data_IF_752439004765
#
_entry.id   IF_752439004765
#
_cell.length_a   1.000
_cell.length_b   1.000
_cell.length_c   1.000
_cell.angle_alpha   90.00
_cell.angle_beta   90.00
_cell.angle_gamma   90.00
#
_symmetry.space_group_name_H-M   'P 1'
#
loop_
_entity.id
_entity.type
_entity.pdbx_description
1 polymer ?
#
# COMPACT_ATOMS: atom_id res chain seq x y z
N UNK A 1 -13.43 -7.49 22.18
CA UNK A 1 -11.94 -8.13 22.60
C UNK A 1 -11.74 -8.92 21.30
N UNK A 2 -10.41 -9.39 20.92
CA UNK A 2 -10.03 -10.15 19.49
C UNK A 2 -9.75 -11.07 20.38
N UNK A 3 -10.47 -12.45 19.83
CA UNK A 3 -10.03 -13.80 19.95
C UNK A 3 -9.14 -14.62 18.60
N UNK A 4 -8.12 -14.42 18.78
CA UNK A 4 -6.63 -15.24 17.60
C UNK A 4 -6.70 -16.44 18.67
N UNK A 5 -6.86 -17.52 17.48
CA UNK A 5 -6.53 -18.91 17.25
C UNK A 5 -5.79 -19.17 16.43
N UNK A 6 -4.43 -20.38 16.76
CA UNK A 6 -3.60 -20.36 15.76
C UNK A 6 -2.48 -21.19 16.61
N UNK A 7 -1.60 -21.44 16.02
CA UNK A 7 0.06 -21.76 16.57
C UNK A 7 0.73 -20.92 16.10
N UNK A 8 2.19 -20.81 16.19
CA UNK A 8 3.72 -20.27 15.97
C UNK A 8 3.56 -18.85 16.06
N UNK A 9 4.65 -18.81 15.36
CA UNK A 9 5.54 -16.89 15.35
C UNK A 9 4.01 -16.53 14.61
N UNK A 10 3.74 -16.63 13.63
CA UNK A 10 2.90 -15.69 13.28
C UNK A 10 1.42 -15.23 14.02
N UNK A 11 1.03 -16.11 14.98
CA UNK A 11 0.01 -15.85 15.97
C UNK A 11 0.64 -14.97 17.19
N UNK A 12 1.92 -15.05 17.08
CA UNK A 12 2.37 -14.24 18.45
C UNK A 12 2.94 -12.63 17.91
N UNK A 13 2.96 -12.82 16.74
CA UNK A 13 3.28 -11.52 15.52
C UNK A 13 1.96 -11.02 15.52
N UNK A 14 0.83 -11.17 15.46
CA UNK A 14 -0.39 -10.77 15.32
C UNK A 14 -0.89 -10.40 16.41
N UNK A 15 -1.11 -11.02 17.65
CA UNK A 15 -0.84 -10.88 18.91
C UNK A 15 -0.38 -9.52 19.38
N UNK A 16 0.22 -9.80 19.23
CA UNK A 16 1.36 -8.10 19.64
C UNK A 16 1.35 -6.64 19.17
N UNK A 17 0.54 -7.40 17.86
CA UNK A 17 0.14 -6.03 16.70
C UNK A 17 -1.34 -5.55 17.26
N UNK A 18 -2.07 -6.77 17.47
CA UNK A 18 -4.06 -6.68 17.91
C UNK A 18 -3.86 -5.60 19.80
N UNK A 19 -2.93 -6.40 20.54
CA UNK A 19 -3.01 -5.34 22.00
C UNK A 19 -2.40 -4.19 22.18
N UNK A 20 -2.08 -3.67 21.02
CA UNK A 20 -1.84 -2.21 21.01
C UNK A 20 -2.98 -1.26 20.56
N UNK A 21 -4.20 -2.25 21.00
CA UNK A 21 -5.25 -1.55 19.98
C UNK A 21 -6.72 -1.60 20.74
N UNK A 22 -6.53 -3.25 21.45
CA UNK A 22 -7.43 -4.07 21.72
C UNK A 22 -7.10 -4.69 22.19
N UNK A 23 -7.75 -5.31 23.61
CA UNK A 23 -7.90 -6.33 24.58
C UNK A 23 -7.88 -7.72 23.11
N UNK A 24 -6.58 -8.45 23.73
CA UNK A 24 -6.51 -9.70 23.16
C UNK A 24 -5.66 -10.73 24.17
N UNK A 25 -7.24 -11.83 23.04
CA UNK A 25 -7.09 -13.52 23.59
C UNK A 25 -6.72 -14.01 22.86
N UNK A 26 -5.48 -15.34 23.35
CA UNK A 26 -5.13 -16.09 22.13
C UNK A 26 -5.04 -17.34 22.65
N UNK A 27 -5.83 -18.35 21.91
CA UNK A 27 -6.25 -19.19 22.30
C UNK A 27 -4.78 -20.29 21.29
N UNK A 28 -3.90 -20.97 21.88
CA UNK A 28 -3.11 -21.52 20.96
C UNK A 28 -2.23 -23.05 21.66
N UNK A 29 -1.96 -24.24 21.07
CA UNK A 29 -1.25 -25.52 22.03
C UNK A 29 -0.24 -25.10 22.77
N UNK A 30 -0.24 -25.29 24.11
CA UNK A 30 1.06 -25.68 25.15
C UNK A 30 2.24 -25.88 24.41
N UNK A 31 2.23 -27.25 23.28
CA UNK A 31 3.54 -27.33 22.97
C UNK A 31 3.79 -26.66 21.67
N UNK A 32 3.17 -25.40 21.50
CA UNK A 32 3.77 -24.51 20.25
C UNK A 32 3.89 -23.01 20.72
N UNK A 33 4.03 -22.89 22.25
CA UNK A 33 4.50 -21.89 22.56
C UNK A 33 6.07 -21.30 22.67
N UNK A 34 6.59 -20.69 21.90
CA UNK A 34 7.88 -20.68 22.50
C UNK A 34 8.85 -19.38 23.05
N UNK A 35 9.80 -19.73 24.08
CA UNK A 35 10.23 -18.61 25.17
C UNK A 35 10.30 -17.30 24.57
N UNK A 36 10.33 -17.12 23.02
CA UNK A 36 10.62 -15.48 22.29
C UNK A 36 9.31 -15.15 22.08
N UNK A 37 8.37 -16.17 22.32
CA UNK A 37 6.36 -15.30 21.52
C UNK A 37 6.44 -13.92 22.63
N UNK A 38 6.21 -12.78 22.09
CA UNK A 38 5.63 -11.54 22.72
C UNK A 38 4.90 -11.49 23.05
N UNK A 39 3.89 -12.50 24.28
CA UNK A 39 2.03 -12.67 24.27
C UNK A 39 2.23 -11.21 25.36
N UNK A 40 3.36 -10.42 26.15
CA UNK A 40 2.68 -10.02 27.21
C UNK A 40 1.40 -8.77 27.19
N UNK A 41 0.82 -9.17 28.23
CA UNK A 41 -0.78 -8.44 28.11
C UNK A 41 -1.74 -8.95 27.12
N UNK A 42 -1.48 -9.83 26.18
CA UNK A 42 -2.24 -10.78 26.16
C UNK A 42 -3.29 -11.71 26.91
N UNK A 43 -4.09 -12.34 27.01
CA UNK A 43 -5.34 -13.30 27.95
C UNK A 43 -4.64 -14.59 27.05
N UNK A 44 -3.80 -15.00 27.60
CA UNK A 44 -3.17 -16.48 26.60
C UNK A 44 -4.02 -18.00 27.49
N UNK A 45 -4.75 -18.50 26.20
CA UNK A 45 -5.24 -19.95 26.99
C UNK A 45 -4.38 -20.59 25.97
N UNK A 46 -3.41 -21.49 26.74
CA UNK A 46 -2.21 -22.60 26.20
C UNK A 46 -3.43 -24.10 26.53
N UNK A 47 -3.73 -24.53 25.19
CA UNK A 47 -4.52 -25.53 25.82
C UNK A 47 -3.56 -26.81 25.54
N UNK A 48 -3.56 -27.76 26.50
CA UNK A 48 -2.65 -29.17 26.85
C UNK A 48 -2.74 -29.90 24.75
N UNK A 49 -3.79 -29.64 24.57
CA UNK A 49 -4.44 -30.64 23.25
C UNK A 49 -5.13 -29.96 22.30
N UNK A 50 -5.48 -30.38 20.78
CA UNK A 50 -7.06 -29.85 20.71
C UNK A 50 -7.69 -30.05 20.62
N UNK A 51 -8.64 -28.96 20.73
CA UNK A 51 -10.46 -29.07 21.58
C UNK A 51 -11.07 -29.00 20.36
N UNK A 52 -12.67 -29.35 20.82
CA UNK A 52 -13.90 -29.01 20.52
C UNK A 52 -13.84 -28.04 20.73
N UNK A 53 -14.52 -26.85 19.91
CA UNK A 53 -15.36 -25.67 19.83
C UNK A 53 -15.77 -25.24 21.55
N UNK A 54 -16.91 -25.47 21.86
CA UNK A 54 -17.50 -25.98 22.92
C UNK A 54 -16.80 -26.20 23.91
N UNK A 55 -15.79 -27.23 23.95
CA UNK A 55 -15.00 -27.38 25.29
C UNK A 55 -13.65 -26.30 25.45
N UNK A 56 -13.76 -25.53 24.67
CA UNK A 56 -12.46 -24.37 24.83
C UNK A 56 -13.09 -23.66 25.88
N UNK A 57 -11.92 -23.24 27.05
CA UNK A 57 -11.90 -22.15 28.26
C UNK A 57 -12.62 -20.76 27.81
N UNK A 58 -13.68 -20.60 28.35
CA UNK A 58 -14.40 -19.05 27.87
C UNK A 58 -13.83 -18.05 28.26
N UNK A 59 -13.54 -17.04 27.10
CA UNK A 59 -12.69 -15.77 27.12
C UNK A 59 -13.11 -15.07 28.32
N UNK A 60 -12.18 -14.02 29.06
CA UNK A 60 -12.79 -13.36 30.16
C UNK A 60 -13.75 -12.18 29.39
N UNK A 61 -14.24 -12.09 27.87
CA UNK A 61 -14.90 -10.92 27.51
C UNK A 61 -15.64 -11.55 26.33
N UNK A 62 -16.40 -10.87 25.81
CA UNK A 62 -17.78 -11.89 24.46
C UNK A 62 -16.21 -11.19 23.42
N UNK A 63 -16.11 -11.55 22.45
CA UNK A 63 -15.45 -11.52 21.24
C UNK A 63 -15.92 -10.46 20.56
N UNK A 64 -15.32 -9.72 19.86
CA UNK A 64 -15.44 -8.38 18.50
C UNK A 64 -15.46 -9.10 17.30
N UNK A 65 -14.52 -10.06 17.33
CA UNK A 65 -13.26 -10.17 15.99
C UNK A 65 -12.80 -11.66 16.31
N UNK A 66 -12.81 -12.85 15.24
CA UNK A 66 -12.11 -14.07 15.77
C UNK A 66 -11.25 -14.04 14.61
N UNK A 67 -9.91 -14.20 14.50
CA UNK A 67 -9.16 -14.39 13.54
C UNK A 67 -8.57 -16.09 13.95
N UNK A 68 -8.85 -16.78 13.11
CA UNK A 68 -7.89 -18.33 12.93
C UNK A 68 -6.83 -18.07 11.80
N UNK A 69 -5.32 -18.06 12.30
CA UNK A 69 -4.46 -18.22 11.12
C UNK A 69 -4.45 -19.62 10.77
N UNK A 70 -4.39 -20.71 11.97
CA UNK A 70 -4.43 -21.85 11.60
C UNK A 70 -5.48 -22.91 12.30
N UNK A 71 -5.82 -23.70 12.17
CA UNK A 71 -6.42 -25.02 12.99
C UNK A 71 -6.36 -26.21 13.86
N UNK A 72 -4.95 -25.69 14.05
CA UNK A 72 -4.25 -26.78 15.00
C UNK A 72 -4.86 -26.77 16.43
N UNK A 73 -5.07 -25.90 17.45
CA UNK A 73 -5.84 -25.72 18.12
C UNK A 73 -7.77 -26.51 18.33
N UNK A 74 -7.90 -26.78 17.12
CA UNK A 74 -9.33 -27.03 17.13
C UNK A 74 -9.32 -28.34 16.55
N UNK A 75 -10.14 -28.90 17.32
CA UNK A 75 -10.39 -30.41 16.99
C UNK A 75 -11.57 -30.39 16.23
N UNK A 76 -12.11 -30.03 14.93
CA UNK A 76 -12.93 -30.40 13.92
C UNK A 76 -12.76 -30.18 12.80
N UNK A 77 -13.36 -30.41 11.94
CA UNK A 77 -13.22 -30.46 10.51
C UNK A 77 -14.17 -28.81 10.13
N UNK A 78 -15.03 -28.13 10.50
CA UNK A 78 -15.98 -27.36 10.41
C UNK A 78 -15.93 -26.57 11.30
N UNK A 79 -14.64 -25.41 11.63
CA UNK A 79 -14.10 -24.59 12.60
C UNK A 79 -15.12 -23.60 12.63
N UNK A 80 -15.07 -22.80 10.60
CA UNK A 80 -16.43 -21.87 10.95
C UNK A 80 -17.80 -22.15 11.55
N UNK A 81 -17.80 -23.30 11.49
CA UNK A 81 -19.52 -23.22 11.90
C UNK A 81 -19.29 -23.07 13.11
N UNK A 82 -18.39 -23.90 13.93
CA UNK A 82 -18.70 -24.17 15.17
C UNK A 82 -18.45 -23.20 15.80
N UNK A 83 -17.56 -22.27 15.50
CA UNK A 83 -17.18 -20.70 16.41
C UNK A 83 -18.08 -19.90 15.66
N UNK A 84 -19.07 -19.91 14.82
CA UNK A 84 -20.32 -19.07 14.21
C UNK A 84 -21.75 -19.58 15.63
N UNK A 85 -21.61 -21.00 15.49
CA UNK A 85 -22.35 -22.02 16.58
C UNK A 85 -22.05 -20.82 18.30
N UNK A 86 -20.94 -21.04 18.18
CA UNK A 86 -20.39 -20.39 19.78
C UNK A 86 -20.39 -19.18 19.99
N UNK A 87 -20.22 -18.41 19.43
CA UNK A 87 -20.39 -17.17 19.17
C UNK A 87 -20.72 -16.11 17.94
N UNK A 88 -21.93 -16.10 17.96
CA UNK A 88 -22.97 -15.79 17.31
C UNK A 88 -22.97 -14.28 16.57
N UNK A 89 -23.08 -13.89 15.58
CA UNK A 89 -22.91 -12.32 14.89
C UNK A 89 -21.58 -11.76 15.23
N UNK A 90 -20.21 -12.79 15.49
CA UNK A 90 -18.90 -12.24 15.71
C UNK A 90 -18.18 -12.73 14.17
N UNK A 91 -17.65 -11.46 13.62
CA UNK A 91 -17.07 -11.80 12.35
C UNK A 91 -15.78 -12.49 12.43
N UNK A 92 -15.49 -13.71 11.37
CA UNK A 92 -14.24 -14.53 11.82
C UNK A 92 -13.41 -14.29 10.66
N UNK A 93 -12.45 -14.18 10.51
CA UNK A 93 -11.44 -13.95 9.65
C UNK A 93 -10.36 -15.38 10.07
N UNK A 94 -10.48 -16.21 8.89
CA UNK A 94 -9.55 -17.57 8.88
C UNK A 94 -9.66 -18.56 7.66
N UNK A 95 -9.73 -19.86 8.09
CA UNK A 95 -10.28 -20.83 7.07
C UNK A 95 -11.67 -20.41 6.23
N UNK A 96 -11.88 -21.21 5.07
CA UNK A 96 -12.93 -21.14 4.07
C UNK A 96 -13.82 -22.29 5.04
N UNK A 97 -15.23 -21.61 5.41
CA UNK A 97 -16.73 -21.72 5.76
C UNK A 97 -16.22 -23.09 4.80
N UNK A 98 -16.75 -24.44 5.49
CA UNK A 98 -17.43 -25.57 5.19
C UNK A 98 -18.87 -25.33 4.74
N UNK A 99 -19.74 -25.43 3.29
CA UNK A 99 -21.38 -25.36 3.27
C UNK A 99 -21.52 -23.53 3.46
N UNK A 100 -22.92 -23.92 3.39
CA UNK A 100 -23.69 -22.78 3.36
C UNK A 100 -23.63 -21.58 4.60
N UNK A 101 -23.37 -22.49 6.33
CA UNK A 101 -23.80 -21.97 7.23
C UNK A 101 -22.67 -21.16 8.18
N UNK A 102 -21.53 -20.42 7.17
CA UNK A 102 -20.92 -19.53 8.11
C UNK A 102 -20.25 -18.45 7.26
N UNK A 103 -20.57 -17.43 7.86
CA UNK A 103 -19.58 -16.32 7.20
C UNK A 103 -18.10 -15.94 7.67
N UNK A 104 -17.16 -15.91 6.51
CA UNK A 104 -16.39 -15.83 7.30
C UNK A 104 -15.09 -14.66 5.96
N UNK A 105 -14.40 -14.16 6.41
CA UNK A 105 -13.63 -13.84 5.22
C UNK A 105 -12.53 -14.85 5.41
N UNK A 106 -11.84 -15.04 4.23
CA UNK A 106 -10.95 -16.54 3.80
C UNK A 106 -10.20 -16.08 3.77
N UNK A 107 -8.76 -16.36 4.81
CA UNK A 107 -7.28 -16.06 4.59
C UNK A 107 -6.88 -17.55 4.05
N UNK A 108 -6.53 -17.10 2.37
CA UNK A 108 -5.82 -18.19 1.61
C UNK A 108 -4.74 -17.81 0.99
N UNK A 109 -3.49 -18.68 1.93
CA UNK A 109 -2.01 -18.37 1.72
C UNK A 109 -1.79 -18.17 0.54
N UNK A 110 -2.31 -18.63 -0.97
CA UNK A 110 -2.18 -18.40 -1.68
C UNK A 110 -2.61 -17.37 -2.83
N UNK A 111 -3.09 -16.44 -2.48
CA UNK A 111 -4.11 -15.32 -2.56
C UNK A 111 -3.35 -14.07 -1.88
N UNK A 112 -3.13 -14.32 -0.88
CA UNK A 112 -2.18 -13.85 0.22
C UNK A 112 -0.40 -13.87 -0.59
N UNK A 113 0.13 -14.33 -1.15
CA UNK A 113 1.13 -15.35 -1.87
C UNK A 113 1.05 -14.46 -3.40
N UNK A 114 -0.05 -14.38 -4.15
CA UNK A 114 -0.24 -13.91 -5.33
C UNK A 114 -0.71 -12.32 -5.25
N UNK A 115 -0.76 -11.92 -4.26
CA UNK A 115 -1.29 -10.35 -4.09
C UNK A 115 0.73 -9.95 -3.87
N UNK A 116 1.23 -10.49 -2.89
CA UNK A 116 2.34 -9.90 -2.40
C UNK A 116 3.47 -9.95 -3.77
N UNK A 117 3.39 -10.83 -4.15
CA UNK A 117 3.83 -11.22 -5.74
C UNK A 117 3.82 -10.12 -7.15
N UNK A 118 2.61 -9.92 -6.91
CA UNK A 118 2.18 -9.02 -7.51
C UNK A 118 2.53 -7.53 -7.44
N UNK A 119 2.54 -7.07 -5.74
CA UNK A 119 3.43 -6.28 -5.43
C UNK A 119 4.49 -6.12 -5.73
N UNK A 120 5.45 -6.96 -5.61
CA UNK A 120 6.41 -6.73 -5.57
C UNK A 120 6.95 -6.82 -7.13
N UNK A 121 6.51 -7.73 -8.29
CA UNK A 121 6.35 -6.90 -9.55
C UNK A 121 6.71 -5.57 -10.03
N UNK A 122 5.16 -5.17 -9.29
CA UNK A 122 4.91 -3.76 -9.65
C UNK A 122 6.01 -2.77 -9.30
N UNK A 123 6.86 -3.44 -7.98
CA UNK A 123 7.76 -2.35 -7.42
C UNK A 123 8.95 -2.66 -8.60
N UNK A 124 8.95 -3.78 -8.97
CA UNK A 124 10.54 -3.95 -10.09
C UNK A 124 10.46 -3.21 -10.90
N UNK A 125 9.13 -2.82 -11.73
CA UNK A 125 8.76 -2.58 -12.75
C UNK A 125 8.92 -0.86 -12.89
N UNK A 126 8.18 -0.37 -11.57
CA UNK A 126 8.37 0.95 -10.95
C UNK A 126 9.81 1.44 -11.31
N UNK A 127 10.82 0.43 -10.62
CA UNK A 127 12.32 0.52 -10.00
C UNK A 127 13.03 0.81 -11.68
N UNK A 128 12.69 -0.31 -12.72
CA UNK A 128 13.29 -0.61 -14.12
C UNK A 128 13.00 1.09 -14.52
N UNK A 129 11.46 1.22 -14.37
CA UNK A 129 10.96 2.61 -15.47
C UNK A 129 11.88 3.97 -14.91
N UNK A 130 12.39 3.94 -13.38
CA UNK A 130 12.68 5.28 -13.12
C UNK A 130 14.26 4.92 -13.42
N UNK A 131 14.90 3.74 -13.74
CA UNK A 131 16.23 3.64 -14.00
C UNK A 131 16.67 3.85 -15.75
N UNK A 132 15.47 3.80 -16.61
CA UNK A 132 15.64 4.49 -17.79
C UNK A 132 15.50 6.10 -17.36
N UNK A 133 14.66 6.81 -16.70
CA UNK A 133 15.00 7.82 -16.84
C UNK A 133 16.62 8.41 -16.07
N UNK A 134 17.10 7.88 -15.45
CA UNK A 134 18.22 8.15 -14.61
C UNK A 134 19.36 7.92 -15.51
N UNK A 135 19.25 6.53 -16.37
CA UNK A 135 20.16 6.50 -17.20
C UNK A 135 20.52 7.59 -18.59
N UNK A 136 18.92 8.08 -19.22
CA UNK A 136 19.08 9.15 -19.88
C UNK A 136 19.76 10.18 -19.22
N UNK A 137 19.53 11.21 -17.82
CA UNK A 137 19.60 12.32 -17.46
C UNK A 137 21.01 12.01 -17.29
N UNK A 138 21.90 10.57 -16.80
CA UNK A 138 23.25 10.31 -16.70
C UNK A 138 24.46 10.52 -17.55
N UNK A 139 23.72 10.51 -19.22
CA UNK A 139 24.18 11.03 -20.31
C UNK A 139 24.41 12.82 -20.55
N UNK A 140 23.91 13.24 -19.84
CA UNK A 140 24.24 15.03 -20.01
C UNK A 140 25.09 15.35 -19.01
N UNK A 141 25.68 16.57 -20.18
CA UNK A 141 26.78 17.44 -19.11
C UNK A 141 26.07 18.05 -18.26
N UNK A 142 26.82 18.66 -17.17
CA UNK A 142 26.57 19.25 -15.62
C UNK A 142 25.88 20.29 -16.43
N UNK A 143 24.63 21.07 -15.86
CA UNK A 143 24.17 22.17 -16.20
C UNK A 143 23.33 22.07 -17.31
N UNK A 144 22.88 21.19 -18.18
CA UNK A 144 22.21 20.66 -18.85
C UNK A 144 20.76 21.70 -18.81
N UNK A 145 20.24 21.71 -20.09
CA UNK A 145 18.70 21.81 -19.64
C UNK A 145 17.62 21.41 -19.75
N UNK A 146 17.21 20.75 -18.45
CA UNK A 146 15.49 20.08 -19.39
C UNK A 146 14.45 20.51 -19.35
N UNK A 147 13.70 20.62 -20.24
CA UNK A 147 12.33 21.04 -20.30
C UNK A 147 11.55 19.86 -19.92
N UNK A 148 10.40 20.47 -18.48
CA UNK A 148 9.50 19.46 -18.33
C UNK A 148 8.65 19.81 -18.59
N UNK A 149 7.19 19.18 -19.40
CA UNK A 149 6.17 19.73 -19.96
C UNK A 149 4.86 18.65 -19.20
N UNK A 150 3.44 20.18 -19.09
CA UNK A 150 2.49 19.55 -18.38
C UNK A 150 1.62 18.91 -18.82
N UNK A 151 0.31 18.37 -19.21
CA UNK A 151 -0.85 18.67 -19.99
C UNK A 151 -1.53 19.73 -20.01
N UNK A 152 -2.37 20.19 -20.99
CA UNK A 152 -2.93 21.65 -20.69
C UNK A 152 -3.87 22.03 -19.81
N UNK A 153 -3.74 22.92 -18.95
CA UNK A 153 -4.50 23.12 -17.85
C UNK A 153 -3.91 22.03 -16.32
N UNK A 154 -2.90 22.14 -16.09
CA UNK A 154 -2.31 21.18 -15.49
C UNK A 154 -3.13 20.65 -13.94
N UNK A 155 -3.92 19.52 -13.57
CA UNK A 155 -3.87 19.64 -12.54
C UNK A 155 -2.90 18.81 -11.12
N UNK A 156 -4.00 18.46 -10.06
CA UNK A 156 -2.63 18.72 -8.84
C UNK A 156 -1.58 17.41 -9.04
N UNK A 157 -1.47 16.43 -9.80
CA UNK A 157 -0.90 15.48 -10.13
C UNK A 157 0.21 15.58 -11.03
N UNK A 158 -0.11 16.31 -12.31
CA UNK A 158 0.47 16.81 -13.01
C UNK A 158 2.08 17.97 -12.58
N UNK A 159 1.55 18.75 -11.72
CA UNK A 159 2.07 19.94 -10.79
C UNK A 159 2.75 18.93 -9.77
N UNK A 160 2.39 17.97 -9.06
CA UNK A 160 3.10 17.36 -8.41
C UNK A 160 4.63 16.27 -8.70
N UNK A 161 4.11 15.51 -10.01
CA UNK A 161 5.11 15.00 -10.72
C UNK A 161 5.71 15.79 -11.51
N UNK A 162 5.48 16.98 -11.98
CA UNK A 162 6.41 17.97 -12.54
C UNK A 162 7.47 18.30 -11.23
N UNK A 163 7.26 18.58 -10.51
CA UNK A 163 7.86 19.19 -9.29
C UNK A 163 8.72 18.00 -9.01
N UNK A 164 8.36 16.75 -8.51
CA UNK A 164 9.03 15.68 -8.04
C UNK A 164 10.36 15.36 -9.44
N UNK A 165 9.93 15.48 -10.87
CA UNK A 165 10.88 15.39 -12.40
C UNK A 165 12.01 16.68 -11.66
N UNK A 166 11.68 17.81 -11.99
CA UNK A 166 12.59 19.11 -11.42
C UNK A 166 13.38 18.42 -10.51
N UNK A 167 13.21 18.47 -9.10
CA UNK A 167 13.53 17.96 -7.73
C UNK A 167 14.58 16.76 -8.39
N UNK A 168 14.36 15.77 -9.06
CA UNK A 168 15.40 14.79 -9.93
C UNK A 168 16.54 15.37 -10.28
N UNK A 169 16.50 16.06 -11.53
CA UNK A 169 17.17 16.56 -12.49
C UNK A 169 17.84 17.78 -11.74
N UNK A 170 17.64 18.51 -10.74
CA UNK A 170 18.23 19.64 -9.63
C UNK A 170 19.45 18.61 -8.96
N UNK A 171 18.88 17.48 -8.20
CA UNK A 171 19.82 16.86 -7.70
C UNK A 171 20.94 15.99 -8.36
N UNK A 172 21.09 16.12 -9.65
CA UNK A 172 21.80 15.55 -10.56
C UNK A 172 22.92 16.30 -11.18
N UNK A 173 22.30 17.94 -10.90
CA UNK A 173 23.16 19.02 -11.43
C UNK A 173 22.76 19.80 -12.63
N UNK A 174 21.71 19.22 -13.10
CA UNK A 174 21.16 19.84 -14.25
C UNK A 174 20.10 20.48 -13.73
N UNK A 175 19.33 21.64 -14.82
CA UNK A 175 18.56 22.62 -14.83
C UNK A 175 17.32 22.07 -15.23
N UNK A 176 16.63 22.27 -14.28
CA UNK A 176 15.21 21.77 -14.71
C UNK A 176 14.08 23.20 -14.73
N UNK A 177 13.19 23.09 -15.89
CA UNK A 177 12.03 24.44 -15.99
C UNK A 177 11.02 23.15 -16.37
N UNK A 178 9.68 23.91 -15.46
CA UNK A 178 7.99 23.06 -15.89
C UNK A 178 7.76 24.31 -16.54
N UNK A 179 6.76 23.58 -17.69
CA UNK A 179 6.21 24.29 -18.81
C UNK A 179 4.69 23.51 -18.43
N UNK A 180 3.59 24.33 -19.17
CA UNK A 180 2.69 23.78 -19.44
C UNK A 180 2.04 24.63 -20.45
N UNK A 181 0.45 24.48 -20.74
CA UNK A 181 -0.04 25.39 -21.59
C UNK A 181 -1.28 25.36 -20.67
N UNK A 182 -2.83 26.46 -20.86
CA UNK A 182 -3.92 26.29 -20.52
C UNK A 182 -3.78 26.98 -19.12
N UNK A 183 -4.76 27.09 -18.40
CA UNK A 183 -4.74 27.56 -17.07
C UNK A 183 -4.48 26.83 -15.90
N UNK A 184 -3.91 27.22 -14.65
CA UNK A 184 -4.25 26.53 -13.64
C UNK A 184 -5.49 27.22 -12.99
N UNK A 185 -6.83 26.70 -13.19
CA UNK A 185 -8.27 27.44 -13.07
C UNK A 185 -8.69 26.99 -12.10
N UNK A 186 -8.01 25.66 -10.66
CA UNK A 186 -8.38 25.62 -9.74
C UNK A 186 -7.89 26.37 -8.25
N UNK A 187 -8.86 26.89 -7.67
CA UNK A 187 -8.29 27.82 -6.64
C UNK A 187 -7.07 26.98 -5.90
N UNK A 188 -7.28 25.53 -5.37
CA UNK A 188 -6.62 24.40 -4.39
C UNK A 188 -5.43 24.14 -5.54
N UNK A 189 -5.15 24.19 -6.91
CA UNK A 189 -4.18 23.66 -7.47
C UNK A 189 -3.21 25.28 -7.87
N UNK A 190 -3.81 26.36 -7.66
CA UNK A 190 -3.19 27.56 -7.49
C UNK A 190 -2.44 28.09 -6.31
N UNK A 191 -3.35 27.53 -4.69
CA UNK A 191 -2.44 27.84 -3.31
C UNK A 191 -1.51 26.17 -3.25
N UNK A 192 -1.94 25.11 -4.00
CA UNK A 192 -0.58 24.08 -4.23
C UNK A 192 0.64 24.43 -5.03
N UNK A 193 0.96 25.43 -6.23
CA UNK A 193 1.67 26.19 -6.74
C UNK A 193 2.58 26.51 -5.63
N UNK A 194 1.85 28.27 -5.38
CA UNK A 194 2.16 29.60 -4.25
C UNK A 194 2.59 28.16 -2.89
N UNK A 195 2.30 27.32 -2.23
CA UNK A 195 2.52 26.95 -1.04
C UNK A 195 3.57 25.87 -1.84
N UNK A 196 4.16 25.32 -2.72
CA UNK A 196 4.97 24.70 -2.24
C UNK A 196 6.32 25.16 -3.46
N UNK A 197 5.60 26.38 -4.06
CA UNK A 197 7.02 27.20 -4.56
C UNK A 197 7.18 26.87 -5.84
N UNK A 198 5.91 26.03 -6.79
CA UNK A 198 6.12 25.79 -8.09
C UNK A 198 6.53 26.40 -9.44
N UNK A 199 7.73 26.49 -9.65
CA UNK A 199 8.14 27.72 -10.54
C UNK A 199 7.46 26.37 -12.21
N UNK A 200 6.22 27.73 -12.45
CA UNK A 200 5.50 27.04 -13.99
C UNK A 200 6.09 27.60 -14.80
N UNK A 201 6.16 27.76 -16.17
CA UNK A 201 6.02 28.64 -17.26
C UNK A 201 4.86 28.41 -18.13
N UNK A 202 3.62 29.25 -18.18
CA UNK A 202 3.06 29.05 -19.33
C UNK A 202 3.04 29.39 -20.78
N UNK A 203 3.07 28.29 -21.47
CA UNK A 203 2.89 28.52 -22.95
C UNK A 203 1.62 28.72 -23.64
N UNK A 204 2.41 29.88 -24.44
CA UNK A 204 0.42 30.03 -25.61
C UNK A 204 0.76 30.28 -26.95
N UNK A 205 2.09 30.40 -27.11
CA UNK A 205 2.49 30.58 -28.45
C UNK A 205 3.50 29.22 -29.07
N UNK A 206 3.08 29.20 -30.48
CA UNK A 206 3.44 27.90 -31.33
C UNK A 206 4.79 27.67 -31.39
N UNK A 207 5.41 29.38 -30.86
CA UNK A 207 7.39 29.84 -31.26
C UNK A 207 7.95 29.61 -29.90
N UNK A 208 6.56 29.89 -28.74
CA UNK A 208 7.34 29.94 -27.37
C UNK A 208 8.00 28.08 -27.19
N UNK A 209 6.91 27.41 -27.73
CA UNK A 209 7.15 25.89 -27.56
C UNK A 209 8.97 25.98 -28.50
N UNK A 210 8.32 26.14 -29.78
CA UNK A 210 9.94 25.66 -30.57
C UNK A 210 11.06 26.37 -29.75
N UNK A 211 11.27 27.60 -29.48
CA UNK A 211 12.22 27.89 -28.73
C UNK A 211 12.54 27.14 -27.62
N UNK A 212 11.95 26.79 -26.88
CA UNK A 212 11.93 26.15 -25.57
C UNK A 212 12.40 24.36 -26.15
N UNK A 213 11.63 24.30 -27.15
CA UNK A 213 12.17 22.82 -27.70
C UNK A 213 13.98 22.66 -28.61
N UNK A 214 14.21 23.91 -29.37
CA UNK A 214 15.66 24.45 -29.49
C UNK A 214 16.56 24.59 -28.72
N UNK A 215 15.93 24.76 -27.10
CA UNK A 215 16.87 25.36 -26.42
C UNK A 215 17.11 23.90 -24.96
N UNK A 216 16.14 23.08 -25.39
CA UNK A 216 16.28 22.13 -23.94
C UNK A 216 17.47 20.95 -24.82
N UNK A 217 18.28 20.95 -23.55
CA UNK A 217 19.09 19.48 -23.62
C UNK A 217 18.42 17.79 -23.80
N UNK A 218 17.42 17.57 -23.14
CA UNK A 218 16.34 16.67 -22.79
C UNK A 218 14.96 17.32 -22.28
N UNK A 219 13.62 16.76 -23.05
CA UNK A 219 11.91 16.80 -22.78
C UNK A 219 11.69 15.71 -21.90
N UNK A 220 11.15 15.67 -20.55
CA UNK A 220 10.00 14.88 -20.45
C UNK A 220 8.80 15.66 -20.04
N UNK A 221 7.52 14.58 -20.70
CA UNK A 221 6.74 14.64 -20.74
C UNK A 221 6.27 14.16 -19.20
N UNK A 222 5.18 15.07 -18.99
CA UNK A 222 4.31 14.25 -17.11
C UNK A 222 3.08 14.54 -17.32
N UNK A 223 2.29 12.97 -17.31
CA UNK A 223 0.82 12.93 -16.71
C UNK A 223 0.35 12.75 -18.52
N UNK A 224 1.19 13.07 -19.79
CA UNK A 224 0.99 13.03 -20.82
C UNK A 224 1.36 11.55 -21.83
N UNK A 225 0.77 11.12 -22.86
CA UNK A 225 1.23 9.98 -23.66
C UNK A 225 1.08 10.22 -25.19
N UNK A 226 0.47 11.38 -25.78
CA UNK A 226 0.60 11.89 -27.06
C UNK A 226 0.84 13.53 -27.09
N UNK A 227 1.84 14.27 -27.61
CA UNK A 227 2.28 15.47 -27.84
C UNK A 227 0.96 15.90 -28.80
N UNK A 228 0.29 17.22 -28.65
CA UNK A 228 -0.25 17.67 -29.38
C UNK A 228 -2.57 16.86 -28.58
N UNK A 229 -2.22 16.22 -28.14
CA UNK A 229 -3.57 15.22 -27.19
C UNK A 229 -3.43 15.90 -25.58
N UNK A 230 -4.26 17.80 -26.19
CA UNK A 230 -4.57 17.92 -24.32
C UNK A 230 -2.75 18.78 -24.00
N UNK A 231 -2.48 19.02 -24.51
CA UNK A 231 -0.76 19.13 -24.00
C UNK A 231 -0.93 20.29 -25.05
N UNK A 232 0.55 21.18 -24.58
CA UNK A 232 0.97 22.09 -25.99
C UNK A 232 2.13 21.63 -26.73
N UNK A 233 2.73 20.45 -26.43
CA UNK A 233 3.52 19.68 -27.52
C UNK A 233 3.10 19.41 -29.16
#
# INVERSE_FOLDING_TARGET
>A
MYLLIGAGDPLARLAAWCKRSRPTCVVTLASSLQSEDNLDGCDVVALPQAMLVDDLPTPSRHPNLIVVLNAEPIDTDNVVADLSSRWPGVPIIGPEPEGETGVADPLRPEDLLLSAAKDRVRAQERHTGASVLDAHFAGLAEGSSVAIFCHDNPDPDALASALAVQRLVERRGLTGRIYHGGLIEHHQNRAMVQLLGIETTRLIMGWEIADVLAAADAVVAVDFHQPGANNVL
#
